data_IF_004444083565
#
_entry.id   IF_004444083565
#
_cell.length_a   1.000
_cell.length_b   1.000
_cell.length_c   1.000
_cell.angle_alpha   90.00
_cell.angle_beta   90.00
_cell.angle_gamma   90.00
#
_symmetry.space_group_name_H-M   'P 1'
#
loop_
_entity.id
_entity.type
_entity.pdbx_description
1 polymer ?
#
# COMPACT_ATOMS: atom_id res chain seq x y z
N UNK A 1 42.34 -2.55 4.72
CA UNK A 1 42.02 -3.44 5.25
C UNK A 1 40.51 -3.40 4.50
N UNK A 2 39.75 -4.38 4.60
CA UNK A 2 38.60 -4.14 3.95
C UNK A 2 37.20 -5.25 5.04
N UNK A 3 36.45 -4.37 6.32
CA UNK A 3 35.42 -4.54 6.95
C UNK A 3 34.22 -5.18 6.33
N UNK A 4 34.15 -6.68 6.54
CA UNK A 4 33.18 -7.20 6.14
C UNK A 4 31.97 -7.06 6.99
N UNK A 5 31.01 -6.51 6.88
CA UNK A 5 29.44 -6.44 7.61
C UNK A 5 28.71 -7.59 6.80
N UNK A 6 28.28 -8.03 7.67
CA UNK A 6 27.33 -9.37 7.20
C UNK A 6 25.96 -8.53 8.11
N UNK A 7 24.90 -8.17 7.31
CA UNK A 7 23.57 -7.76 6.77
C UNK A 7 22.88 -8.84 7.49
N UNK A 8 22.10 -8.81 8.47
CA UNK A 8 20.73 -9.85 8.68
C UNK A 8 19.84 -9.05 8.02
N UNK A 9 19.35 -9.35 7.07
CA UNK A 9 18.17 -9.50 6.11
C UNK A 9 17.04 -9.55 7.24
N UNK A 10 15.70 -8.71 7.64
CA UNK A 10 14.86 -8.88 7.90
C UNK A 10 13.65 -10.00 7.73
N UNK A 11 13.29 -10.99 8.07
CA UNK A 11 12.58 -11.77 7.42
C UNK A 11 10.81 -11.44 7.99
N UNK A 12 10.37 -11.47 7.20
CA UNK A 12 9.15 -11.06 7.18
C UNK A 12 7.98 -12.42 6.94
N UNK A 13 6.88 -12.53 7.81
CA UNK A 13 5.66 -13.31 7.05
C UNK A 13 4.28 -12.67 6.63
N UNK A 14 3.71 -12.73 5.60
CA UNK A 14 2.99 -11.60 5.38
C UNK A 14 1.59 -12.31 4.74
N UNK A 15 0.23 -12.32 5.21
CA UNK A 15 -1.20 -12.99 4.95
C UNK A 15 -1.82 -12.12 4.92
N UNK A 16 -2.80 -12.25 3.59
CA UNK A 16 -3.76 -10.94 3.02
C UNK A 16 -3.97 -11.84 2.51
N UNK A 17 -5.77 -10.77 1.94
CA UNK A 17 -6.92 -11.37 1.37
C UNK A 17 -7.45 -9.93 0.76
N UNK A 18 -7.89 -10.22 -0.31
CA UNK A 18 -8.42 -9.15 -1.37
C UNK A 18 -9.92 -9.66 -2.18
N UNK A 19 -10.74 -8.46 -1.99
CA UNK A 19 -12.02 -8.49 -2.19
C UNK A 19 -12.29 -7.75 -3.62
N UNK A 20 -12.88 -7.91 -4.18
CA UNK A 20 -13.22 -6.94 -5.74
C UNK A 20 -14.67 -6.84 -5.98
N UNK A 21 -15.31 -5.62 -6.04
CA UNK A 21 -17.00 -5.27 -6.42
C UNK A 21 -17.07 -4.65 -6.92
N UNK A 22 -17.71 -4.65 -8.21
CA UNK A 22 -18.64 -5.98 -8.92
C UNK A 22 -17.65 -6.91 -9.28
N UNK A 23 -18.35 -8.22 -8.46
CA UNK A 23 -17.22 -9.36 -9.51
C UNK A 23 -17.51 -9.65 -10.70
N UNK A 24 -18.37 -9.59 -11.08
CA UNK A 24 -19.04 -9.45 -12.36
C UNK A 24 -18.45 -8.63 -13.85
N UNK A 25 -18.22 -7.49 -13.40
CA UNK A 25 -17.33 -6.54 -14.54
C UNK A 25 -15.91 -6.75 -14.65
N UNK A 26 -15.76 -6.75 -15.19
CA UNK A 26 -13.97 -6.21 -16.17
C UNK A 26 -13.28 -5.72 -15.47
N UNK A 27 -13.69 -4.38 -14.80
CA UNK A 27 -13.39 -3.15 -13.78
C UNK A 27 -13.97 -3.33 -12.85
N UNK A 28 -13.56 -3.79 -12.00
CA UNK A 28 -14.37 -3.44 -10.22
C UNK A 28 -14.23 -2.36 -10.24
N UNK A 29 -15.12 -1.57 -9.59
CA UNK A 29 -15.62 -0.26 -8.67
C UNK A 29 -14.88 -0.17 -7.12
N UNK A 30 -15.11 -1.06 -6.30
CA UNK A 30 -14.32 -1.09 -5.41
C UNK A 30 -13.36 -2.48 -5.05
N UNK A 31 -12.17 -2.27 -4.53
CA UNK A 31 -11.49 -2.94 -4.26
C UNK A 31 -11.54 -3.11 -2.69
N UNK A 32 -11.37 -4.57 -1.25
CA UNK A 32 -11.09 -4.15 -0.21
C UNK A 32 -9.65 -5.11 -0.34
N UNK A 33 -8.70 -4.36 0.67
CA UNK A 33 -7.43 -5.36 0.64
C UNK A 33 -7.50 -5.48 2.49
N UNK A 34 -6.99 -6.65 2.76
CA UNK A 34 -6.57 -6.72 4.33
C UNK A 34 -5.35 -7.65 4.51
N UNK A 35 -4.29 -7.38 4.95
CA UNK A 35 -2.68 -7.99 5.40
C UNK A 35 -2.85 -7.89 6.82
N UNK A 36 -2.10 -9.31 7.60
CA UNK A 36 -1.34 -9.01 8.35
C UNK A 36 0.21 -9.50 7.93
N UNK A 37 1.14 -8.55 9.10
CA UNK A 37 2.43 -9.00 8.58
C UNK A 37 3.05 -9.22 9.75
N UNK A 38 4.29 -10.19 9.95
CA UNK A 38 4.57 -11.11 11.44
C UNK A 38 6.24 -10.48 10.73
N UNK A 39 7.05 -9.54 11.47
CA UNK A 39 8.67 -9.69 11.22
C UNK A 39 9.13 -10.24 12.18
N UNK A 40 9.87 -11.37 11.71
CA UNK A 40 10.37 -11.81 13.03
C UNK A 40 11.84 -11.52 13.66
N UNK A 41 12.43 -10.42 13.73
CA UNK A 41 12.97 -9.66 14.35
C UNK A 41 12.60 -8.73 15.22
N UNK A 42 11.25 -8.57 15.59
CA UNK A 42 10.21 -7.19 15.94
C UNK A 42 9.33 -7.50 17.00
N UNK A 43 8.51 -7.55 17.63
CA UNK A 43 7.73 -7.70 18.44
C UNK A 43 6.79 -6.80 18.07
N UNK A 44 5.36 -7.72 18.35
CA UNK A 44 3.81 -7.28 17.61
C UNK A 44 3.87 -8.17 16.34
N UNK A 45 3.04 -7.61 15.48
CA UNK A 45 1.92 -7.68 14.06
C UNK A 45 1.93 -6.24 13.51
N UNK A 46 1.67 -6.50 12.32
CA UNK A 46 1.11 -5.03 11.78
C UNK A 46 -0.12 -5.70 10.72
N UNK A 47 -1.37 -4.85 10.98
CA UNK A 47 -2.04 -4.90 10.45
C UNK A 47 -2.60 -3.92 9.31
N UNK A 48 -2.74 -4.41 7.74
CA UNK A 48 -3.00 -3.24 7.09
C UNK A 48 -4.24 -3.70 6.34
N UNK A 49 -4.81 -2.50 6.19
CA UNK A 49 -6.30 -2.42 5.82
C UNK A 49 -6.06 -1.23 4.63
N UNK A 50 -7.13 -1.19 3.49
CA UNK A 50 -6.82 -0.83 2.37
C UNK A 50 -8.22 -1.08 1.55
N UNK A 51 -8.91 -0.01 1.03
CA UNK A 51 -10.12 0.78 0.14
C UNK A 51 -9.20 1.00 -1.20
N UNK A 52 -9.63 0.56 -2.40
CA UNK A 52 -9.53 1.58 -3.70
C UNK A 52 -11.10 1.66 -4.18
N UNK A 53 -11.70 2.59 -4.63
CA UNK A 53 -12.77 3.40 -5.53
C UNK A 53 -12.34 3.65 -6.44
N UNK A 54 -13.16 3.00 -7.83
CA UNK A 54 -13.35 3.66 -8.71
C UNK A 54 -14.17 4.26 -9.46
N UNK A 55 -14.55 5.54 -8.68
CA UNK A 55 -15.84 6.24 -9.48
C UNK A 55 -16.47 5.96 -11.11
N UNK A 56 -14.75 6.35 -11.89
CA UNK A 56 -14.71 6.56 -13.27
C UNK A 56 -13.70 5.45 -13.42
N UNK A 57 -13.49 4.94 -14.85
CA UNK A 57 -12.30 4.10 -15.19
C UNK A 57 -11.22 5.17 -15.61
N UNK A 58 -10.87 6.11 -15.01
CA UNK A 58 -9.85 7.12 -15.41
C UNK A 58 -9.47 7.92 -13.50
N UNK A 59 -10.18 7.33 -12.80
CA UNK A 59 -10.16 7.68 -11.22
C UNK A 59 -9.96 7.08 -10.22
N UNK A 60 -8.62 6.26 -9.87
CA UNK A 60 -8.71 5.82 -8.71
C UNK A 60 -8.82 6.67 -7.36
N UNK A 61 -9.36 6.05 -6.24
CA UNK A 61 -9.30 6.79 -5.43
C UNK A 61 -8.51 5.97 -4.50
N UNK A 62 -7.96 5.90 -3.01
CA UNK A 62 -7.28 4.58 -2.39
C UNK A 62 -7.36 5.23 -0.96
N UNK A 63 -7.49 4.74 0.40
CA UNK A 63 -7.38 4.99 1.27
C UNK A 63 -7.49 3.69 2.44
N UNK A 64 -5.82 3.60 2.74
CA UNK A 64 -5.22 2.69 3.62
C UNK A 64 -4.75 2.97 5.32
N UNK A 65 -4.65 1.86 6.12
CA UNK A 65 -4.48 1.94 7.14
C UNK A 65 -3.87 1.08 7.85
N UNK A 66 -2.71 1.29 8.63
CA UNK A 66 -1.60 0.33 9.07
C UNK A 66 -1.64 0.69 10.56
N UNK A 67 -1.62 -0.45 11.45
CA UNK A 67 -1.63 -0.57 12.74
C UNK A 67 -0.34 -1.65 12.97
N UNK A 68 0.29 -1.27 13.75
CA UNK A 68 1.69 -2.03 14.56
C UNK A 68 0.79 -1.78 16.13
N UNK A 69 1.09 -3.38 16.45
CA UNK A 69 0.81 -3.51 17.79
C UNK A 69 1.73 -3.47 18.83
N UNK A 70 2.67 -3.27 18.54
CA UNK A 70 4.13 -3.18 19.91
C UNK A 70 5.74 -2.51 18.96
N UNK A 71 5.05 -1.09 19.20
CA UNK A 71 4.62 -0.30 19.63
C UNK A 71 3.04 0.31 19.38
N UNK A 72 2.14 0.53 19.88
CA UNK A 72 0.85 0.32 19.20
C UNK A 72 1.10 1.80 19.03
N UNK A 73 0.81 1.65 17.45
CA UNK A 73 1.03 2.67 16.41
C UNK A 73 0.38 2.98 15.44
N UNK A 74 -0.44 3.62 14.53
CA UNK A 74 -1.18 3.85 13.59
C UNK A 74 -0.77 5.02 12.66
N UNK A 75 -0.96 4.45 11.03
CA UNK A 75 -0.82 5.59 10.52
C UNK A 75 -1.75 5.03 9.19
N UNK A 76 -2.20 6.84 8.68
CA UNK A 76 -3.26 6.32 7.83
C UNK A 76 -2.46 6.63 6.23
N UNK A 77 -2.98 6.17 5.13
CA UNK A 77 -2.47 6.24 3.89
C UNK A 77 -3.54 6.84 2.65
N UNK A 78 -3.18 7.81 1.80
CA UNK A 78 -4.14 8.06 1.00
C UNK A 78 -3.22 7.74 0.17
N UNK A 79 -4.48 8.17 -1.09
CA UNK A 79 -3.82 8.20 -2.62
C UNK A 79 -4.72 7.94 -3.95
N UNK A 80 -4.20 9.04 -4.86
CA UNK A 80 -4.87 9.10 -5.97
C UNK A 80 -4.72 8.81 -6.87
N UNK A 81 -4.99 8.02 -8.08
CA UNK A 81 -4.70 7.94 -9.57
C UNK A 81 -5.70 8.44 -10.48
N UNK A 82 -5.11 9.18 -11.59
CA UNK A 82 -5.66 9.37 -12.74
C UNK A 82 -4.93 8.76 -14.07
N UNK A 83 -5.98 8.37 -15.02
CA UNK A 83 -5.62 7.38 -16.02
C UNK A 83 -6.10 8.29 -17.06
N UNK A 84 -5.33 8.46 -18.40
CA UNK A 84 -5.68 9.43 -19.25
C UNK A 84 -5.03 8.60 -20.55
N UNK A 85 -5.59 7.79 -21.19
CA UNK A 85 -5.51 6.96 -22.47
C UNK A 85 -4.16 6.24 -22.08
N UNK A 86 -3.11 6.22 -22.76
CA UNK A 86 -1.88 5.80 -22.33
C UNK A 86 -1.18 5.98 -20.85
N UNK A 87 -1.00 7.06 -20.17
CA UNK A 87 -1.02 7.81 -19.09
C UNK A 87 -1.35 7.32 -17.52
N UNK A 88 -0.31 7.21 -16.98
CA UNK A 88 -1.55 6.44 -15.43
C UNK A 88 0.11 7.37 -14.35
N UNK A 89 -0.85 8.27 -13.74
CA UNK A 89 -0.78 9.40 -12.87
C UNK A 89 -1.33 8.89 -11.37
N UNK A 90 -0.30 8.49 -10.67
CA UNK A 90 -0.49 7.79 -8.98
C UNK A 90 0.35 8.35 -8.12
N UNK A 91 -0.22 9.11 -7.70
CA UNK A 91 0.05 10.27 -6.03
C UNK A 91 -0.50 9.29 -4.65
N UNK A 92 0.65 9.66 -4.08
CA UNK A 92 0.60 8.41 -2.44
C UNK A 92 0.44 9.53 -1.56
N UNK A 93 0.09 9.58 -0.05
CA UNK A 93 0.65 10.59 0.74
C UNK A 93 0.44 9.63 1.99
N UNK A 94 1.26 9.46 2.47
CA UNK A 94 1.01 9.16 4.23
C UNK A 94 1.57 9.81 5.55
N UNK A 95 0.39 10.74 5.29
CA UNK A 95 0.41 11.83 6.70
C UNK A 95 0.64 10.92 7.93
N UNK A 96 1.92 10.84 8.27
CA UNK A 96 2.28 9.67 9.74
C UNK A 96 2.65 10.69 10.56
N UNK A 97 2.94 10.30 11.98
CA UNK A 97 3.73 10.93 13.03
C UNK A 97 5.11 10.19 13.40
N UNK A 98 5.31 9.00 12.63
CA UNK A 98 5.99 7.54 13.04
C UNK A 98 6.88 7.51 12.17
N UNK A 99 7.20 7.95 11.06
CA UNK A 99 7.99 7.40 9.82
C UNK A 99 7.66 8.64 9.01
N UNK A 100 9.17 9.08 8.53
CA UNK A 100 9.08 10.57 7.70
C UNK A 100 7.89 10.73 6.90
N UNK A 101 7.14 12.05 6.68
CA UNK A 101 6.12 12.02 6.05
C UNK A 101 6.44 11.50 4.01
N UNK A 102 5.82 10.43 3.37
CA UNK A 102 6.39 10.09 2.67
C UNK A 102 4.96 10.83 1.43
N UNK A 103 5.45 11.26 0.54
CA UNK A 103 4.91 11.78 -0.70
C UNK A 103 5.56 10.92 -1.88
N UNK A 104 4.92 9.73 -2.69
CA UNK A 104 5.09 9.14 -3.36
C UNK A 104 4.35 9.91 -4.75
N UNK A 105 4.57 10.21 -6.01
CA UNK A 105 4.42 10.16 -7.25
C UNK A 105 5.08 9.11 -8.16
N UNK A 106 4.10 8.35 -9.15
CA UNK A 106 4.38 7.31 -10.04
C UNK A 106 3.72 8.15 -11.38
N UNK A 107 4.46 7.43 -11.86
CA UNK A 107 3.90 8.02 -13.73
C UNK A 107 4.48 6.84 -14.67
N UNK A 108 3.38 6.07 -15.34
CA UNK A 108 3.57 5.10 -16.22
C UNK A 108 2.53 5.24 -17.28
N UNK A 109 3.35 4.80 -18.42
CA UNK A 109 3.02 5.22 -19.85
C UNK A 109 3.10 3.61 -20.36
N UNK A 110 1.77 3.12 -20.49
CA UNK A 110 1.61 1.90 -21.23
C UNK A 110 1.72 2.25 -22.87
N UNK A 111 2.84 1.37 -23.58
CA UNK A 111 2.96 1.36 -25.08
C UNK A 111 2.49 -0.26 -25.05
N UNK A 112 1.17 -0.15 -26.01
CA UNK A 112 0.35 -1.34 -26.52
C UNK A 112 0.84 -1.44 -27.99
#
# INVERSE_FOLDING_TARGET
MTLLQTMNLHRSLEVGATMRYPFEFKKPILTLAIANEKVFTETGLIYKGGVEWLPTPSLALRVGYIYRTDPALGSTRYGLGIVLGRFRLDYATAPSHLTDRTYDVSLAIGFW
#
